data_IF_153629930401
#
_entry.id   IF_153629930401
#
_cell.length_a   1.000
_cell.length_b   1.000
_cell.length_c   1.000
_cell.angle_alpha   90.00
_cell.angle_beta   90.00
_cell.angle_gamma   90.00
#
_symmetry.space_group_name_H-M   'P 1'
#
loop_
_entity.id
_entity.type
_entity.pdbx_description
1 polymer ?
#
# COMPACT_ATOMS: atom_id res chain seq x y z
N UNK A 1 -25.97 -7.86 10.97
CA UNK A 1 -27.10 -6.76 10.83
C UNK A 1 -25.78 -5.53 10.18
N UNK A 2 -25.99 -4.97 9.42
CA UNK A 2 -24.93 -4.24 9.16
C UNK A 2 -24.75 -2.85 8.97
N UNK A 3 -24.25 -1.95 10.41
CA UNK A 3 -24.67 -0.51 10.61
C UNK A 3 -23.60 0.03 9.71
N UNK A 4 -23.31 -0.17 8.58
CA UNK A 4 -22.54 0.36 7.53
C UNK A 4 -22.79 0.09 6.11
N UNK A 5 -23.77 -0.25 6.06
CA UNK A 5 -24.23 -0.68 4.72
C UNK A 5 -25.48 0.51 3.94
N UNK A 6 -25.95 1.40 4.71
CA UNK A 6 -26.82 2.37 4.01
C UNK A 6 -26.30 3.79 3.94
N UNK A 7 -25.66 4.03 3.78
CA UNK A 7 -24.99 5.25 3.42
C UNK A 7 -23.47 5.22 2.50
N UNK A 8 -22.99 6.45 1.87
CA UNK A 8 -22.03 6.29 1.00
C UNK A 8 -20.59 6.49 1.34
N UNK A 9 -20.58 6.44 3.27
CA UNK A 9 -20.35 7.12 4.42
C UNK A 9 -19.59 6.15 5.04
N UNK A 10 -20.02 4.06 4.74
CA UNK A 10 -19.38 3.42 5.62
C UNK A 10 -17.75 3.45 4.77
N UNK A 11 -16.93 3.87 5.41
CA UNK A 11 -15.87 4.19 4.63
C UNK A 11 -14.68 2.99 5.03
N UNK A 12 -13.67 3.18 4.11
CA UNK A 12 -12.58 1.62 4.04
C UNK A 12 -11.88 2.98 4.84
N UNK A 13 -11.51 2.05 6.18
CA UNK A 13 -10.54 2.16 7.17
C UNK A 13 -9.12 1.24 7.39
N UNK A 14 -8.20 1.59 7.57
CA UNK A 14 -7.19 1.10 8.35
C UNK A 14 -6.81 1.34 9.52
N UNK A 15 -6.70 1.30 10.79
CA UNK A 15 -6.28 1.32 11.85
C UNK A 15 -4.93 1.21 12.09
N UNK A 16 -4.08 1.07 11.30
CA UNK A 16 -2.80 0.52 11.27
C UNK A 16 -1.98 1.38 11.65
N UNK A 17 -1.76 2.02 13.05
CA UNK A 17 -0.90 3.16 13.91
C UNK A 17 0.51 2.44 13.41
N UNK A 18 0.95 1.09 13.64
CA UNK A 18 2.16 0.61 12.82
C UNK A 18 2.50 -0.21 12.03
N UNK A 19 1.60 -0.43 11.17
CA UNK A 19 1.05 -2.08 10.74
C UNK A 19 1.73 -2.51 9.58
N UNK A 20 2.78 -1.21 9.11
CA UNK A 20 3.18 -1.78 7.68
C UNK A 20 4.71 -0.89 7.82
N UNK A 21 5.65 -2.19 7.60
CA UNK A 21 7.46 -1.92 7.45
C UNK A 21 7.70 -2.70 6.52
N UNK A 22 9.17 -2.61 6.08
CA UNK A 22 10.37 -3.67 5.31
C UNK A 22 10.24 -5.06 5.96
N UNK A 23 9.54 -6.28 5.19
CA UNK A 23 10.48 -7.49 6.21
C UNK A 23 11.58 -7.90 6.30
N UNK A 24 11.59 -8.90 6.78
CA UNK A 24 13.25 -9.36 6.95
C UNK A 24 14.04 -9.82 6.08
N UNK A 25 13.20 -10.25 4.58
CA UNK A 25 14.14 -10.49 3.76
C UNK A 25 13.69 -9.33 2.65
N UNK A 26 14.87 -9.53 1.71
CA UNK A 26 14.49 -8.52 0.58
C UNK A 26 13.54 -8.58 0.00
N UNK A 27 13.04 -8.05 -0.92
CA UNK A 27 11.42 -7.21 -1.52
C UNK A 27 10.41 -8.13 -0.54
N UNK A 28 10.21 -7.69 0.42
CA UNK A 28 9.25 -8.41 1.19
C UNK A 28 8.64 -6.77 2.21
N UNK A 29 7.23 -7.50 2.88
CA UNK A 29 7.00 -6.75 3.48
C UNK A 29 6.18 -7.21 4.96
N UNK A 30 6.45 -6.65 6.03
CA UNK A 30 5.73 -7.20 7.10
C UNK A 30 4.80 -5.85 7.66
N UNK A 31 3.65 -6.93 8.02
CA UNK A 31 2.59 -6.14 9.06
C UNK A 31 2.57 -6.40 10.69
N UNK A 32 3.29 -5.50 11.09
CA UNK A 32 3.24 -5.56 12.62
C UNK A 32 2.92 -4.35 13.67
N UNK A 33 1.46 -4.86 14.43
CA UNK A 33 1.28 -4.02 15.34
C UNK A 33 2.40 -3.60 16.20
N UNK A 34 2.50 -2.28 16.85
CA UNK A 34 3.65 -2.00 17.92
C UNK A 34 2.68 -3.19 19.65
N UNK A 35 1.58 -3.19 19.51
CA UNK A 35 1.60 -4.47 20.74
C UNK A 35 1.31 -5.67 20.09
N UNK A 36 1.88 -6.26 19.24
CA UNK A 36 1.62 -7.40 18.56
C UNK A 36 0.57 -8.40 18.10
N UNK A 37 -0.35 -7.25 17.76
CA UNK A 37 -1.71 -8.31 17.76
C UNK A 37 -2.43 -7.94 16.34
N UNK A 38 -1.74 -7.23 15.36
CA UNK A 38 -1.97 -7.54 14.39
C UNK A 38 -2.42 -6.09 13.62
N UNK A 39 -3.13 -6.07 12.45
CA UNK A 39 -3.90 -5.18 11.76
C UNK A 39 -5.63 -5.23 11.80
N UNK A 40 -6.84 -4.27 12.11
CA UNK A 40 -8.06 -3.60 11.87
C UNK A 40 -8.20 -3.25 11.02
N UNK A 41 -9.23 -3.65 10.21
CA UNK A 41 -9.15 -3.35 8.68
C UNK A 41 -10.93 -3.11 8.57
N UNK A 42 -11.61 -1.94 7.87
CA UNK A 42 -13.06 -2.48 7.44
C UNK A 42 -12.98 -2.37 5.90
N UNK A 43 -13.96 -3.45 5.45
CA UNK A 43 -14.50 -3.27 4.13
C UNK A 43 -15.36 -3.62 3.82
N UNK A 44 -16.74 -2.92 3.34
CA UNK A 44 -17.73 -2.09 3.29
C UNK A 44 -18.90 -2.70 4.50
N UNK A 45 -18.14 -2.14 5.59
CA UNK A 45 -18.60 -1.71 6.92
C UNK A 45 -18.19 -3.15 7.75
N UNK A 46 -17.71 -3.90 7.54
CA UNK A 46 -17.44 -5.71 7.89
C UNK A 46 -16.25 -5.16 8.71
N UNK A 47 -15.50 -5.58 9.81
CA UNK A 47 -14.63 -5.63 10.62
C UNK A 47 -13.77 -6.92 10.38
N UNK A 48 -12.36 -6.82 10.04
CA UNK A 48 -11.54 -7.91 9.61
C UNK A 48 -10.05 -7.62 10.76
N UNK A 49 -9.75 -8.86 10.95
CA UNK A 49 -8.69 -9.06 11.37
C UNK A 49 -7.31 -9.37 10.91
N UNK A 50 -6.33 -9.06 10.59
CA UNK A 50 -5.10 -9.79 9.89
C UNK A 50 -4.08 -9.95 11.22
N UNK A 51 -3.43 -11.03 11.97
CA UNK A 51 -2.53 -11.24 12.75
C UNK A 51 -1.09 -10.60 12.24
N UNK A 52 -0.15 -10.05 12.98
CA UNK A 52 1.20 -9.76 12.06
C UNK A 52 1.33 -11.09 11.29
N UNK A 53 2.41 -10.46 10.32
CA UNK A 53 2.74 -11.25 9.27
C UNK A 53 4.08 -10.41 9.15
N UNK A 54 5.35 -11.30 8.80
CA UNK A 54 6.73 -10.98 8.06
C UNK A 54 6.64 -12.03 6.91
N UNK A 55 7.71 -11.35 5.85
CA UNK A 55 7.96 -12.04 4.82
C UNK A 55 7.06 -12.04 3.36
N UNK A 56 5.75 -10.61 3.85
CA UNK A 56 5.15 -11.11 2.69
C UNK A 56 5.00 -10.36 1.66
N UNK A 57 5.23 -11.43 0.23
CA UNK A 57 6.62 -11.20 -0.78
C UNK A 57 5.58 -9.96 -1.52
N UNK A 58 6.20 -9.19 -2.10
CA UNK A 58 5.51 -8.11 -2.97
C UNK A 58 5.63 -8.73 -4.30
N UNK A 59 4.80 -8.61 -4.62
CA UNK A 59 4.35 -8.97 -6.49
C UNK A 59 5.46 -8.06 -7.37
N UNK A 60 5.58 -8.26 -8.27
CA UNK A 60 6.49 -7.72 -9.81
C UNK A 60 5.36 -6.91 -9.91
N UNK A 61 5.05 -5.44 -10.30
CA UNK A 61 4.45 -4.59 -10.84
C UNK A 61 4.88 -4.29 -11.92
N UNK A 62 4.53 -3.31 -12.78
CA UNK A 62 5.06 -2.33 -14.02
C UNK A 62 6.10 -1.77 -13.82
N UNK A 63 7.39 -2.08 -14.27
CA UNK A 63 8.78 -1.08 -13.89
C UNK A 63 8.76 0.65 -13.83
N UNK A 64 8.96 0.94 -13.01
CA UNK A 64 9.32 2.89 -13.11
C UNK A 64 10.09 2.98 -13.87
N UNK A 65 9.97 4.28 -14.55
CA UNK A 65 10.66 4.74 -15.69
C UNK A 65 12.21 5.43 -14.68
N UNK A 66 12.96 5.98 -15.23
CA UNK A 66 14.04 6.58 -15.00
C UNK A 66 13.92 7.87 -14.68
N UNK A 67 14.28 8.78 -13.75
CA UNK A 67 14.11 10.03 -13.02
C UNK A 67 12.77 10.32 -12.86
N UNK A 68 11.99 9.35 -12.46
CA UNK A 68 10.41 9.60 -12.16
C UNK A 68 9.87 9.26 -10.48
N UNK A 69 9.50 10.12 -9.64
CA UNK A 69 8.42 9.53 -8.66
C UNK A 69 7.43 8.57 -8.95
N UNK A 70 6.90 7.64 -7.84
CA UNK A 70 5.82 7.33 -7.62
C UNK A 70 5.20 6.48 -6.33
N UNK A 71 4.18 6.94 -6.22
CA UNK A 71 3.35 6.32 -4.95
C UNK A 71 3.02 4.76 -4.99
N UNK A 72 3.32 3.47 -4.30
CA UNK A 72 2.70 2.84 -4.10
C UNK A 72 2.06 2.25 -2.92
N UNK A 73 0.59 2.28 -3.19
CA UNK A 73 -0.16 1.28 -2.22
C UNK A 73 -0.40 0.03 -1.94
N UNK A 74 0.45 0.13 -0.49
CA UNK A 74 -0.45 -1.08 -0.28
C UNK A 74 -2.00 -1.63 0.12
N UNK A 75 -2.29 -2.37 0.14
CA UNK A 75 -3.65 -2.81 0.07
C UNK A 75 -3.66 -4.24 0.62
N UNK A 76 -5.26 -4.50 1.09
CA UNK A 76 -5.52 -5.79 2.08
C UNK A 76 -6.53 -5.72 2.01
N UNK A 77 -7.25 -7.16 1.48
CA UNK A 77 -8.42 -7.72 0.59
C UNK A 77 -8.66 -8.62 2.62
N UNK A 78 -10.17 -8.50 2.04
CA UNK A 78 -11.17 -9.77 3.16
C UNK A 78 -10.25 -10.68 3.72
N UNK A 79 -9.66 -11.40 2.97
CA UNK A 79 -8.85 -12.72 2.82
C UNK A 79 -7.74 -12.69 3.93
N UNK A 80 -7.30 -11.39 4.27
CA UNK A 80 -5.83 -10.99 4.56
C UNK A 80 -4.63 -10.86 3.77
N UNK A 81 -4.86 -11.03 2.63
CA UNK A 81 -4.12 -10.92 1.24
C UNK A 81 -3.35 -9.66 1.26
N UNK A 82 -2.10 -9.13 1.56
CA UNK A 82 -2.05 -8.17 0.79
C UNK A 82 -1.02 -7.72 -0.70
N UNK A 83 -1.49 -6.95 -0.99
CA UNK A 83 -1.03 -6.70 -2.41
C UNK A 83 -0.73 -5.35 -2.77
N UNK A 84 0.35 -4.64 -3.66
CA UNK A 84 0.74 -3.58 -4.01
C UNK A 84 -0.16 -3.21 -4.98
N UNK A 85 -0.42 -1.55 -5.17
CA UNK A 85 -0.99 -1.17 -6.59
C UNK A 85 0.32 0.01 -7.06
N UNK A 86 0.56 0.21 -8.12
CA UNK A 86 1.43 1.02 -8.41
C UNK A 86 0.88 2.40 -8.82
N UNK A 87 1.06 3.11 -8.45
CA UNK A 87 0.66 4.45 -8.74
C UNK A 87 1.05 5.17 -10.62
N UNK A 88 0.38 6.31 -10.73
CA UNK A 88 0.90 6.98 -11.61
C UNK A 88 2.35 7.93 -11.43
N UNK A 89 3.08 7.27 -12.54
CA UNK A 89 4.66 8.16 -12.60
C UNK A 89 4.75 9.89 -12.65
N UNK A 90 5.03 10.48 -12.01
CA UNK A 90 5.55 12.00 -12.28
C UNK A 90 7.21 12.44 -12.52
N UNK A 91 7.65 13.03 -12.94
CA UNK A 91 9.15 13.19 -13.44
C UNK A 91 9.27 14.14 -11.77
N UNK A 92 10.79 13.46 -11.35
CA UNK A 92 11.12 14.11 -9.92
C UNK A 92 11.69 15.38 -10.18
N UNK A 93 11.47 15.87 -10.75
CA UNK A 93 12.22 17.30 -11.55
C UNK A 93 11.08 18.14 -11.46
N UNK A 94 9.80 18.16 -12.08
CA UNK A 94 8.36 18.15 -11.80
C UNK A 94 7.55 18.71 -10.57
N UNK A 95 8.15 17.05 -9.90
CA UNK A 95 7.62 17.42 -7.99
C UNK A 95 8.65 18.51 -7.45
N UNK A 96 10.01 18.17 -8.15
CA UNK A 96 11.02 19.34 -6.96
C UNK A 96 10.35 20.85 -7.43
N UNK A 97 10.50 21.06 -8.71
CA UNK A 97 9.74 22.64 -9.37
C UNK A 97 8.09 22.69 -8.95
N UNK A 98 7.74 21.87 -7.91
CA UNK A 98 6.00 22.10 -7.74
C UNK A 98 5.08 22.23 -8.56
N UNK A 99 5.49 21.89 -9.99
CA UNK A 99 4.48 21.50 -11.09
C UNK A 99 3.51 20.02 -11.51
N UNK A 100 4.15 19.24 -10.68
CA UNK A 100 3.49 18.07 -10.37
C UNK A 100 3.36 17.40 -9.30
N UNK A 101 2.07 16.54 -8.57
CA UNK A 101 2.16 16.17 -7.29
C UNK A 101 1.76 14.48 -7.94
N UNK A 102 2.06 13.89 -6.86
CA UNK A 102 1.86 12.29 -7.13
C UNK A 102 0.32 12.23 -6.09
N UNK A 103 -0.35 11.55 -6.59
CA UNK A 103 -1.36 10.76 -6.01
C UNK A 103 -1.44 9.33 -5.62
N UNK A 104 -2.03 9.51 -4.61
CA UNK A 104 -2.58 7.55 -4.41
C UNK A 104 -3.28 7.01 -4.97
N UNK A 105 -2.97 6.19 -5.41
CA UNK A 105 -3.62 5.53 -6.43
C UNK A 105 -5.14 4.94 -5.47
N UNK A 106 -6.13 4.58 -6.43
CA UNK A 106 -7.15 4.02 -5.50
C UNK A 106 -6.78 2.52 -5.13
N UNK A 107 -7.45 1.87 -4.31
CA UNK A 107 -7.09 0.32 -3.50
C UNK A 107 -8.41 -0.08 -4.67
N UNK A 108 -8.00 -1.04 -5.04
CA UNK A 108 -9.24 -2.14 -5.96
C UNK A 108 -10.27 -2.69 -5.16
N UNK A 109 -10.85 -2.89 -5.92
CA UNK A 109 -12.51 -3.15 -5.46
C UNK A 109 -12.55 -4.49 -4.25
N UNK A 110 -13.13 -4.22 -3.40
CA UNK A 110 -13.26 -5.23 -2.41
C UNK A 110 -12.31 -5.00 -1.09
N UNK A 111 -10.90 -3.94 -1.21
CA UNK A 111 -9.69 -3.64 -0.56
C UNK A 111 -9.75 -2.65 -0.14
N UNK A 112 -9.21 -2.73 0.57
CA UNK A 112 -8.99 -1.01 1.40
C UNK A 112 -7.19 -0.72 1.83
N UNK A 113 -7.06 0.95 1.50
CA UNK A 113 -5.91 1.04 1.80
C UNK A 113 -5.00 0.75 3.12
N UNK A 114 -4.10 0.08 3.24
CA UNK A 114 -2.82 -0.53 4.46
C UNK A 114 -2.08 0.09 4.32
N UNK A 115 -1.65 1.93 3.59
CA UNK A 115 -0.90 2.49 3.48
C UNK A 115 -0.06 2.51 2.08
N UNK A 116 1.28 2.61 2.41
CA UNK A 116 2.18 2.66 1.24
C UNK A 116 3.52 3.08 1.17
N UNK A 117 4.38 3.49 -0.03
CA UNK A 117 5.43 3.55 0.29
C UNK A 117 5.79 4.54 -0.92
N UNK A 118 6.86 5.71 -1.37
CA UNK A 118 7.13 6.37 -2.50
C UNK A 118 8.39 5.88 -2.64
N UNK A 119 8.96 5.74 -4.25
CA UNK A 119 9.73 5.70 -4.40
C UNK A 119 10.25 6.74 -5.76
N UNK A 120 11.43 7.09 -5.10
CA UNK A 120 12.51 8.35 -6.13
C UNK A 120 13.09 7.94 -6.87
N UNK A 121 13.28 7.23 -7.91
CA UNK A 121 13.91 6.74 -8.84
C UNK A 121 15.12 7.62 -9.77
N UNK A 122 16.65 7.46 -9.45
CA UNK A 122 17.37 8.18 -9.84
C UNK A 122 18.32 7.53 -10.29
N UNK A 123 18.50 7.13 -11.68
CA UNK A 123 19.52 6.37 -12.68
C UNK A 123 19.46 4.77 -12.79
N UNK A 124 17.99 4.79 -13.01
CA UNK A 124 17.90 2.89 -13.74
C UNK A 124 16.44 3.14 -13.47
N UNK A 125 15.86 1.45 -14.07
CA UNK A 125 14.84 1.25 -13.64
C UNK A 125 14.16 0.80 -12.64
N UNK A 126 13.05 0.75 -11.76
CA UNK A 126 12.95 0.43 -10.62
C UNK A 126 11.58 -1.00 -10.57
N UNK A 127 11.62 -2.13 -10.38
CA UNK A 127 10.73 -2.93 -10.12
C UNK A 127 10.50 -3.49 -8.93
N UNK A 128 9.39 -3.25 -8.35
CA UNK A 128 9.02 -3.14 -7.14
C UNK A 128 8.99 -4.71 -6.75
N UNK A 129 9.63 -5.84 -5.77
CA UNK A 129 9.59 -6.87 -4.92
C UNK A 129 10.42 -7.66 -6.04
N UNK A 130 11.71 -7.21 -6.80
CA UNK A 130 12.42 -7.42 -7.39
C UNK A 130 13.66 -6.90 -6.36
N UNK A 131 14.78 -7.42 -6.36
CA UNK A 131 16.17 -6.98 -5.79
C UNK A 131 17.15 -6.34 -6.98
N UNK A 132 16.80 -5.95 -7.85
CA UNK A 132 17.57 -4.74 -9.18
C UNK A 132 17.25 -3.52 -9.04
#
# INVERSE_FOLDING_TARGET
>A
MNNLSNNARGGNLCLSKAGLAEGTNAATIKTAAPNGAGIYYCIDGIFYHKADGDNIAMTALDAQADDTSCLYLVQINASGTISIKKGDEALTSEITDGKAALQWPDADADNVANGGFSIDNDGGTFTSGTTH
#
